data_IF_532123589140
#
_entry.id   IF_532123589140
#
_cell.length_a   1.000
_cell.length_b   1.000
_cell.length_c   1.000
_cell.angle_alpha   90.00
_cell.angle_beta   90.00
_cell.angle_gamma   90.00
#
_symmetry.space_group_name_H-M   'P 1'
#
loop_
_entity.id
_entity.type
_entity.pdbx_description
1 polymer ?
#
# COMPACT_ATOMS: atom_id res chain seq x y z
N UNK A 1 -15.58 23.61 71.69
CA UNK A 1 -15.78 23.84 70.29
C UNK A 1 -14.73 22.84 69.55
N UNK A 2 -14.68 22.46 68.30
CA UNK A 2 -14.71 21.24 68.41
C UNK A 2 -12.54 21.20 67.42
N UNK A 3 -12.26 19.84 67.47
CA UNK A 3 -11.07 19.94 67.10
C UNK A 3 -11.62 18.86 66.19
N UNK A 4 -11.07 19.18 64.67
CA UNK A 4 -11.32 18.19 63.31
C UNK A 4 -9.83 18.12 62.82
N UNK A 5 -9.12 16.86 63.38
CA UNK A 5 -8.92 15.76 63.16
C UNK A 5 -9.00 15.43 61.54
N UNK A 6 -7.74 15.24 61.05
CA UNK A 6 -6.93 14.90 59.92
C UNK A 6 -7.66 13.70 59.55
N UNK A 7 -8.30 13.26 58.26
CA UNK A 7 -8.96 11.52 57.97
C UNK A 7 -7.40 10.88 57.59
N UNK A 8 -7.45 9.20 58.18
CA UNK A 8 -6.58 8.69 58.46
C UNK A 8 -6.25 8.08 57.16
N UNK A 9 -5.05 7.80 56.69
CA UNK A 9 -4.87 6.89 55.07
C UNK A 9 -5.54 5.48 55.16
N UNK A 10 -5.94 4.88 53.90
CA UNK A 10 -6.26 3.70 53.80
C UNK A 10 -4.78 2.40 54.22
N UNK A 11 -5.04 2.05 55.05
CA UNK A 11 -4.01 0.66 55.37
C UNK A 11 -4.38 -0.69 54.54
N UNK A 12 -3.56 -1.07 53.72
CA UNK A 12 -3.32 -2.43 53.44
C UNK A 12 -4.33 -3.63 54.01
N UNK A 13 -4.94 -4.86 52.88
CA UNK A 13 -5.90 -5.56 53.08
C UNK A 13 -5.46 -6.67 54.07
N UNK A 14 -6.48 -7.25 54.61
CA UNK A 14 -6.37 -8.90 54.68
C UNK A 14 -8.43 -9.02 55.40
N UNK A 15 -8.71 -9.73 54.73
CA UNK A 15 -9.59 -11.04 55.21
C UNK A 15 -10.70 -10.83 56.23
N UNK A 16 -11.71 -11.58 55.52
CA UNK A 16 -12.86 -12.45 55.95
C UNK A 16 -13.81 -11.76 56.82
N UNK A 17 -15.28 -11.43 57.01
CA UNK A 17 -16.16 -12.74 56.67
C UNK A 17 -17.77 -11.93 56.31
N UNK A 18 -18.03 -12.13 55.40
CA UNK A 18 -19.42 -13.06 54.82
C UNK A 18 -20.84 -12.71 55.50
N UNK A 19 -21.52 -11.67 54.93
CA UNK A 19 -23.47 -13.04 54.89
C UNK A 19 -23.99 -11.70 54.31
N UNK A 20 -24.02 -12.55 52.92
CA UNK A 20 -25.17 -11.97 51.87
C UNK A 20 -25.23 -12.90 50.43
N UNK A 21 -26.12 -13.91 50.70
CA UNK A 21 -26.16 -15.30 49.80
C UNK A 21 -27.04 -14.89 48.91
N UNK A 22 -26.34 -14.00 47.32
CA UNK A 22 -27.11 -14.06 46.66
C UNK A 22 -25.61 -14.68 45.51
N UNK A 23 -26.19 -15.56 44.67
CA UNK A 23 -25.66 -15.86 43.33
C UNK A 23 -24.79 -15.31 42.64
N UNK A 24 -23.24 -15.14 43.69
CA UNK A 24 -21.97 -14.53 43.34
C UNK A 24 -21.67 -15.20 41.37
N UNK A 25 -22.13 -14.87 40.67
CA UNK A 25 -21.51 -14.77 39.32
C UNK A 25 -20.34 -14.50 39.30
N UNK A 26 -18.81 -15.49 39.09
CA UNK A 26 -17.66 -15.43 38.69
C UNK A 26 -17.21 -13.93 37.96
N UNK A 27 -16.81 -13.16 38.51
CA UNK A 27 -15.86 -12.04 37.30
C UNK A 27 -15.27 -12.62 36.79
N UNK A 28 -15.73 -12.92 35.35
CA UNK A 28 -14.62 -13.76 34.28
C UNK A 28 -13.56 -12.53 34.18
N UNK A 29 -12.45 -13.27 34.58
CA UNK A 29 -11.04 -12.63 34.19
C UNK A 29 -11.43 -12.30 32.78
N UNK A 30 -10.15 -10.90 32.79
CA UNK A 30 -9.74 -10.67 31.47
C UNK A 30 -9.75 -12.12 30.20
N UNK A 31 -10.19 -12.74 28.78
CA UNK A 31 -10.37 -13.53 28.40
C UNK A 31 -9.00 -12.91 27.19
N UNK A 32 -8.05 -14.16 27.75
CA UNK A 32 -6.68 -13.73 26.64
C UNK A 32 -7.13 -14.68 25.41
N UNK A 33 -7.12 -13.35 24.29
CA UNK A 33 -7.46 -13.96 23.33
C UNK A 33 -5.83 -14.56 22.98
N UNK A 34 -5.35 -15.86 21.91
CA UNK A 34 -4.56 -16.22 21.63
C UNK A 34 -3.92 -14.80 20.06
N UNK A 35 -2.90 -14.24 20.64
CA UNK A 35 -2.40 -13.97 19.62
C UNK A 35 -1.79 -14.54 18.33
N UNK A 36 -2.83 -13.40 17.22
CA UNK A 36 -2.42 -14.15 15.94
C UNK A 36 -0.93 -14.60 15.36
N UNK A 37 -1.27 -15.90 14.84
CA UNK A 37 0.26 -16.12 14.41
C UNK A 37 1.02 -15.21 13.99
N UNK A 38 2.12 -14.56 14.01
CA UNK A 38 2.90 -13.60 13.23
C UNK A 38 2.96 -13.97 11.87
N UNK A 39 2.81 -13.41 10.71
CA UNK A 39 3.34 -13.79 9.38
C UNK A 39 4.89 -13.72 9.41
N UNK A 40 5.47 -14.34 9.27
CA UNK A 40 6.72 -14.43 8.86
C UNK A 40 6.70 -13.96 7.71
N UNK A 41 6.80 -12.82 6.98
CA UNK A 41 7.10 -12.98 5.49
C UNK A 41 8.37 -12.83 5.50
N UNK A 42 9.06 -12.72 4.17
CA UNK A 42 10.55 -12.53 3.71
C UNK A 42 10.59 -11.01 2.80
N UNK A 43 10.96 -10.58 3.45
CA UNK A 43 10.91 -8.97 2.64
C UNK A 43 11.73 -9.20 1.53
N UNK A 44 12.53 -9.52 1.12
CA UNK A 44 13.56 -10.01 0.07
C UNK A 44 12.43 -10.86 -1.42
N UNK A 45 11.78 -11.44 -0.72
CA UNK A 45 10.63 -12.43 -1.89
C UNK A 45 9.13 -11.21 -1.89
N UNK A 46 9.07 -10.13 -1.11
CA UNK A 46 7.87 -9.10 -1.03
C UNK A 46 8.40 -8.03 -1.81
N UNK A 47 9.56 -7.79 -1.95
CA UNK A 47 10.52 -6.65 -3.15
C UNK A 47 10.43 -7.37 -4.06
N UNK A 48 10.86 -8.49 -4.21
CA UNK A 48 11.24 -8.99 -5.70
C UNK A 48 9.69 -9.20 -6.76
N UNK A 49 8.62 -10.15 -5.31
CA UNK A 49 7.31 -9.74 -5.99
C UNK A 49 6.62 -8.65 -6.99
N UNK A 50 6.87 -7.24 -5.63
CA UNK A 50 6.15 -6.09 -6.43
C UNK A 50 7.11 -5.57 -7.30
N UNK A 51 8.52 -6.00 -7.63
CA UNK A 51 8.88 -5.20 -9.24
C UNK A 51 8.36 -6.31 -9.52
N UNK A 52 8.33 -7.44 -9.82
CA UNK A 52 7.49 -8.65 -11.14
C UNK A 52 6.12 -7.91 -11.26
N UNK A 53 5.27 -7.57 -10.45
CA UNK A 53 3.90 -6.98 -10.48
C UNK A 53 3.90 -5.16 -11.02
N UNK A 54 5.20 -4.82 -10.72
CA UNK A 54 5.41 -3.21 -10.90
C UNK A 54 5.29 -3.15 -12.70
N UNK A 55 6.37 -4.16 -12.78
CA UNK A 55 6.62 -4.75 -14.62
C UNK A 55 5.67 -4.96 -15.19
N UNK A 56 5.00 -6.15 -14.94
CA UNK A 56 3.57 -6.53 -15.63
C UNK A 56 2.16 -5.34 -15.20
N UNK A 57 2.14 -4.76 -14.35
CA UNK A 57 0.93 -3.72 -13.92
C UNK A 57 1.74 -2.44 -15.08
N UNK A 58 2.62 -1.81 -15.38
CA UNK A 58 2.95 -1.00 -16.40
C UNK A 58 2.98 -1.31 -17.89
N UNK A 59 3.62 -2.54 -18.03
CA UNK A 59 2.93 -3.13 -19.68
C UNK A 59 1.43 -3.50 -19.90
N UNK A 60 0.98 -3.37 -18.74
CA UNK A 60 -0.42 -3.91 -18.83
C UNK A 60 -1.21 -2.88 -19.07
N UNK A 61 -1.10 -1.28 -18.25
CA UNK A 61 -2.03 -0.56 -18.10
C UNK A 61 -1.01 0.38 -19.45
N UNK A 62 0.19 0.14 -20.46
CA UNK A 62 0.55 0.76 -20.99
C UNK A 62 0.06 0.78 -22.21
N UNK A 63 -0.27 -0.97 -22.75
CA UNK A 63 -0.99 -1.75 -23.25
C UNK A 63 -1.85 -1.56 -23.75
N UNK A 64 -3.19 -1.40 -22.55
CA UNK A 64 -4.33 -0.84 -22.46
C UNK A 64 -4.73 -0.08 -23.15
N UNK A 65 -3.92 0.96 -22.75
CA UNK A 65 -4.20 2.46 -23.04
C UNK A 65 -3.85 2.70 -24.48
N UNK A 66 -3.04 1.80 -25.39
CA UNK A 66 -2.89 1.98 -26.73
C UNK A 66 -4.01 1.58 -27.22
N UNK A 67 -4.01 0.14 -26.86
CA UNK A 67 -5.58 -0.40 -27.54
C UNK A 67 -6.98 0.09 -27.54
N UNK A 68 -7.05 1.11 -26.65
CA UNK A 68 -8.61 1.98 -26.24
C UNK A 68 -8.11 3.53 -26.72
N UNK A 69 -7.38 3.52 -27.13
CA UNK A 69 -6.90 5.54 -27.24
C UNK A 69 -6.96 6.33 -26.13
N UNK A 70 -7.34 5.98 -24.84
CA UNK A 70 -7.57 6.61 -23.76
C UNK A 70 -7.18 6.41 -22.82
N UNK A 71 -6.69 7.24 -21.66
CA UNK A 71 -6.23 7.48 -20.05
C UNK A 71 -7.43 7.22 -19.47
N UNK A 72 -6.60 6.05 -18.67
CA UNK A 72 -7.76 5.36 -17.58
C UNK A 72 -6.82 6.07 -16.23
N UNK A 73 -7.25 6.76 -15.81
CA UNK A 73 -6.82 7.33 -14.36
C UNK A 73 -7.18 6.48 -13.46
N UNK A 74 -7.92 5.76 -13.43
CA UNK A 74 -8.64 4.77 -12.45
C UNK A 74 -7.53 3.64 -12.26
N UNK A 75 -7.13 3.61 -13.48
CA UNK A 75 -5.88 1.99 -13.44
C UNK A 75 -4.58 2.29 -12.84
N UNK A 76 -4.59 3.91 -12.22
CA UNK A 76 -3.69 3.95 -11.39
C UNK A 76 -3.89 3.63 -9.77
N UNK A 77 -4.91 3.35 -9.69
CA UNK A 77 -5.43 2.85 -8.22
C UNK A 77 -5.40 1.07 -8.23
N UNK A 78 -5.86 0.62 -9.03
CA UNK A 78 -5.46 -0.92 -9.47
C UNK A 78 -4.19 -1.09 -9.42
N UNK A 79 -3.17 -0.54 -10.31
CA UNK A 79 -2.07 -0.80 -10.02
C UNK A 79 -1.46 -0.60 -9.07
N UNK A 80 -1.52 0.75 -8.49
CA UNK A 80 -1.09 0.37 -6.70
C UNK A 80 -1.65 -0.96 -6.29
N UNK A 81 -2.62 -1.08 -5.99
CA UNK A 81 -3.10 -1.99 -5.28
C UNK A 81 -2.81 -3.53 -5.65
N UNK A 82 -2.72 -3.77 -6.78
CA UNK A 82 -1.51 -5.00 -7.20
C UNK A 82 -0.27 -4.76 -6.89
N UNK A 83 0.33 -4.30 -7.14
CA UNK A 83 2.12 -4.14 -6.89
C UNK A 83 2.08 -4.38 -4.90
N UNK A 84 1.09 -3.42 -4.22
CA UNK A 84 1.42 -2.95 -2.93
C UNK A 84 0.68 -4.45 -2.44
N UNK A 85 -0.39 -5.10 -2.60
CA UNK A 85 -0.78 -6.36 -2.48
C UNK A 85 0.17 -7.72 -2.59
N UNK A 86 0.99 -7.56 -3.49
CA UNK A 86 2.22 -8.43 -3.62
C UNK A 86 3.24 -8.38 -3.02
N UNK A 87 4.12 -6.62 -3.06
CA UNK A 87 4.57 -6.99 -1.17
C UNK A 87 3.76 -7.43 0.10
N UNK A 88 2.96 -7.02 0.86
CA UNK A 88 2.28 -7.06 1.70
C UNK A 88 2.18 -8.66 1.77
N UNK A 89 1.89 -9.23 0.80
CA UNK A 89 1.23 -10.94 1.12
C UNK A 89 2.68 -11.51 0.99
N UNK A 90 4.05 -11.44 0.09
CA UNK A 90 4.92 -12.17 0.19
C UNK A 90 5.96 -11.68 1.45
N UNK A 91 6.16 -10.24 1.50
CA UNK A 91 7.19 -9.88 2.18
C UNK A 91 6.76 -9.34 3.79
N UNK A 92 5.10 -9.98 4.05
CA UNK A 92 4.75 -9.39 5.87
C UNK A 92 4.86 -8.41 6.86
N UNK A 93 4.90 -8.65 7.80
CA UNK A 93 5.12 -7.48 8.40
C UNK A 93 5.97 -6.00 8.61
N UNK A 94 6.35 -5.76 7.61
CA UNK A 94 7.77 -5.10 7.31
C UNK A 94 7.50 -3.54 7.30
N UNK A 95 7.44 -2.44 7.96
CA UNK A 95 7.41 -0.96 7.88
C UNK A 95 7.92 -0.73 6.35
N UNK A 96 9.28 -1.11 6.04
CA UNK A 96 9.42 -0.79 5.05
C UNK A 96 8.98 -1.26 3.37
N UNK A 97 7.85 -2.05 3.51
CA UNK A 97 7.69 -2.74 2.38
C UNK A 97 6.26 -1.85 1.72
N UNK A 98 5.22 -1.46 2.76
CA UNK A 98 4.50 -0.11 2.35
C UNK A 98 5.65 1.17 1.23
N UNK A 99 6.37 1.56 1.84
CA UNK A 99 6.85 2.62 1.16
C UNK A 99 7.78 1.94 -0.33
N UNK A 100 8.51 0.95 -0.52
CA UNK A 100 8.84 0.34 -1.35
C UNK A 100 7.66 0.25 -2.38
N UNK A 101 6.84 -0.16 -2.12
CA UNK A 101 5.23 -0.94 -2.97
C UNK A 101 5.13 0.66 -3.42
N UNK A 102 4.83 1.71 -2.65
CA UNK A 102 4.61 3.02 -3.19
C UNK A 102 5.24 3.73 -3.81
N UNK A 103 6.41 3.72 -3.96
CA UNK A 103 7.74 3.73 -5.27
C UNK A 103 7.42 3.15 -6.15
N UNK A 104 7.62 1.70 -6.40
CA UNK A 104 7.24 1.15 -7.42
C UNK A 104 6.07 1.29 -8.05
N UNK A 105 4.90 1.62 -7.33
CA UNK A 105 3.60 1.91 -7.70
C UNK A 105 4.11 3.60 -8.29
N UNK A 106 4.29 4.13 -8.36
CA UNK A 106 4.74 5.72 -8.64
C UNK A 106 5.91 5.14 -10.39
N UNK A 107 6.84 4.51 -9.91
CA UNK A 107 7.48 4.25 -11.13
C UNK A 107 6.74 3.16 -12.13
N UNK A 108 5.61 2.25 -11.59
CA UNK A 108 5.16 1.50 -12.96
C UNK A 108 3.59 2.43 -13.44
N UNK A 109 3.41 3.33 -12.76
CA UNK A 109 2.26 4.23 -13.44
C UNK A 109 2.77 5.03 -14.45
N UNK A 110 3.86 5.80 -14.57
CA UNK A 110 4.85 6.35 -14.87
C UNK A 110 5.49 5.60 -16.22
N UNK A 111 6.13 4.48 -15.96
CA UNK A 111 6.46 3.96 -17.22
C UNK A 111 5.33 3.36 -17.98
N UNK A 112 4.23 2.96 -17.55
CA UNK A 112 2.99 2.36 -18.14
C UNK A 112 2.59 3.90 -19.19
N UNK A 113 3.05 5.02 -18.55
CA UNK A 113 2.03 6.08 -19.48
C UNK A 113 3.47 6.14 -20.88
N UNK A 114 4.98 6.24 -20.42
CA UNK A 114 5.52 5.98 -21.11
C UNK A 114 6.06 5.44 -22.54
N UNK A 115 4.85 3.97 -22.15
CA UNK A 115 5.31 2.87 -22.70
C UNK A 115 3.70 2.83 -23.90
N UNK A 116 2.97 3.64 -22.78
CA UNK A 116 1.77 4.20 -24.32
C UNK A 116 1.98 5.07 -24.98
N UNK A 117 3.00 5.67 -24.37
CA UNK A 117 3.43 7.50 -25.94
C UNK A 117 4.52 6.36 -26.95
N UNK A 118 5.02 5.28 -26.46
CA UNK A 118 6.32 5.09 -27.06
C UNK A 118 5.22 4.30 -28.39
N UNK A 119 4.04 3.25 -27.79
CA UNK A 119 3.13 2.64 -28.39
C UNK A 119 2.34 3.20 -29.80
N UNK A 120 2.20 4.56 -29.07
CA UNK A 120 1.57 5.53 -29.71
C UNK A 120 1.86 6.19 -31.08
N UNK A 121 3.69 6.28 -30.55
CA UNK A 121 4.12 6.71 -31.63
C UNK A 121 4.43 5.81 -32.51
N UNK A 122 4.89 4.78 -31.75
CA UNK A 122 5.02 3.62 -33.19
C UNK A 122 3.64 3.49 -34.27
N UNK A 123 2.21 3.37 -33.38
CA UNK A 123 1.44 3.22 -34.06
C UNK A 123 1.09 4.30 -35.56
N UNK A 124 1.08 5.85 -34.84
CA UNK A 124 1.14 6.65 -35.63
C UNK A 124 2.37 7.15 -36.89
N UNK A 125 3.65 6.35 -36.42
CA UNK A 125 4.61 6.45 -37.60
C UNK A 125 4.76 4.84 -38.31
N UNK A 126 3.93 3.82 -37.97
CA UNK A 126 3.74 2.43 -38.90
C UNK A 126 5.37 2.16 -38.71
N UNK A 127 5.65 2.03 -37.45
CA UNK A 127 7.26 1.79 -37.50
C UNK A 127 7.47 0.72 -35.92
N UNK A 128 8.41 -0.25 -35.87
CA UNK A 128 8.28 -0.82 -34.66
C UNK A 128 9.13 0.10 -33.17
N UNK A 129 8.62 -0.58 -32.16
CA UNK A 129 8.55 -0.26 -30.62
C UNK A 129 10.21 0.55 -30.89
N UNK A 130 10.91 -0.44 -30.82
CA UNK A 130 12.64 -0.24 -31.16
C UNK A 130 12.86 0.98 -31.74
N UNK A 131 12.38 1.36 -32.65
CA UNK A 131 13.30 2.03 -33.76
C UNK A 131 12.26 3.39 -32.87
N UNK A 132 11.05 3.63 -32.63
CA UNK A 132 10.69 4.75 -31.79
C UNK A 132 11.30 4.66 -30.67
N UNK A 133 12.56 3.93 -29.73
CA UNK A 133 13.02 3.78 -28.60
C UNK A 133 14.66 4.64 -28.95
N UNK A 134 15.23 4.22 -30.00
CA UNK A 134 16.68 4.51 -30.93
C UNK A 134 16.39 5.77 -31.18
N UNK A 135 15.06 6.22 -31.37
CA UNK A 135 14.97 7.94 -32.42
C UNK A 135 14.22 8.99 -31.20
N UNK A 136 13.54 8.43 -30.59
CA UNK A 136 13.33 9.21 -29.57
C UNK A 136 14.01 8.70 -28.18
N UNK A 137 14.26 7.85 -27.48
CA UNK A 137 14.79 7.75 -26.27
C UNK A 137 13.72 7.77 -25.35
N UNK A 138 14.49 7.24 -24.23
CA UNK A 138 13.81 7.67 -22.71
C UNK A 138 13.86 9.15 -22.83
N UNK A 139 14.22 9.75 -23.01
CA UNK A 139 14.25 11.36 -22.55
C UNK A 139 13.17 11.96 -23.62
N UNK A 140 13.44 11.76 -24.67
CA UNK A 140 12.00 12.44 -25.71
C UNK A 140 10.62 11.72 -25.33
N UNK A 141 10.52 10.44 -25.03
CA UNK A 141 9.20 10.15 -24.58
C UNK A 141 8.96 10.75 -22.98
N UNK A 142 10.02 11.35 -22.11
CA UNK A 142 9.62 11.99 -20.81
C UNK A 142 9.23 13.38 -21.62
N UNK A 143 9.79 13.84 -22.53
CA UNK A 143 9.64 15.13 -22.74
C UNK A 143 8.03 15.47 -23.34
N UNK A 144 7.71 14.54 -24.27
CA UNK A 144 6.24 14.39 -24.69
C UNK A 144 6.00 14.23 -23.23
N UNK A 145 6.10 13.05 -22.47
CA UNK A 145 4.87 13.23 -21.21
C UNK A 145 4.54 14.45 -20.76
N UNK A 146 5.70 15.30 -19.99
CA UNK A 146 5.89 16.08 -19.48
C UNK A 146 5.19 17.82 -20.29
N UNK A 147 5.08 17.86 -21.66
CA UNK A 147 3.84 18.51 -22.36
C UNK A 147 2.71 17.73 -22.35
N UNK A 148 2.43 16.37 -22.32
CA UNK A 148 1.18 16.14 -22.51
C UNK A 148 0.38 15.99 -20.63
N UNK A 149 0.93 15.93 -19.79
CA UNK A 149 0.85 15.71 -18.36
C UNK A 149 0.11 16.77 -17.63
N UNK A 150 -1.04 16.57 -17.34
CA UNK A 150 -1.78 17.60 -16.66
C UNK A 150 -1.91 17.19 -14.65
N UNK A 151 -2.57 18.29 -14.57
CA UNK A 151 -2.13 18.27 -13.04
C UNK A 151 -3.02 16.45 -12.21
N UNK A 152 -4.08 16.55 -12.84
CA UNK A 152 -4.52 15.10 -12.46
C UNK A 152 -3.80 13.97 -12.98
N UNK A 153 -3.01 13.66 -13.40
CA UNK A 153 -1.69 12.82 -14.20
C UNK A 153 -1.26 12.46 -12.87
N UNK A 154 -0.45 13.59 -11.57
CA UNK A 154 0.11 13.62 -10.76
C UNK A 154 -0.86 13.40 -9.94
N UNK A 155 -1.69 13.70 -9.64
CA UNK A 155 -2.74 13.29 -8.63
C UNK A 155 -2.98 12.10 -8.78
N UNK A 156 -3.29 11.03 -10.10
CA UNK A 156 -3.66 9.49 -10.15
C UNK A 156 -1.90 8.70 -9.79
N UNK A 157 -1.35 9.68 -10.33
CA UNK A 157 0.22 9.25 -9.52
C UNK A 157 0.17 8.74 -7.98
N UNK A 158 -0.19 9.70 -6.67
CA UNK A 158 -0.10 9.84 -5.60
C UNK A 158 -0.89 9.03 -5.05
N UNK A 159 -2.21 9.38 -6.07
CA UNK A 159 -3.48 8.02 -5.23
C UNK A 159 -2.89 6.74 -5.60
N UNK A 160 -2.20 6.18 -6.63
CA UNK A 160 -1.49 4.83 -7.16
C UNK A 160 -0.30 4.31 -5.97
N UNK A 161 0.40 5.13 -5.65
CA UNK A 161 1.34 5.27 -4.87
C UNK A 161 0.59 5.48 -3.12
N UNK A 162 -0.40 5.62 -3.09
CA UNK A 162 -1.01 5.57 -1.65
C UNK A 162 -1.79 4.42 -1.26
N UNK A 163 -2.56 3.91 -2.93
CA UNK A 163 -3.08 2.57 -2.58
C UNK A 163 -2.29 1.84 -2.41
N UNK A 164 -0.94 1.74 -3.01
CA UNK A 164 -0.33 0.54 -3.05
C UNK A 164 0.43 0.29 -1.40
N UNK A 165 0.69 1.64 -0.79
CA UNK A 165 0.76 1.48 1.00
C UNK A 165 0.03 0.86 1.49
N UNK A 166 -1.20 1.66 1.57
CA UNK A 166 -2.22 0.99 1.88
C UNK A 166 -2.41 -0.42 1.66
N UNK A 167 -2.58 -1.39 0.47
CA UNK A 167 -2.41 -2.22 0.52
C UNK A 167 -1.16 -3.55 0.76
N UNK A 168 -0.01 -3.05 0.86
CA UNK A 168 1.44 -3.48 1.20
C UNK A 168 1.14 -3.71 2.63
N UNK A 169 0.56 -2.88 3.62
CA UNK A 169 0.54 -2.65 5.06
C UNK A 169 -1.32 -3.34 5.42
N UNK A 170 -2.12 -3.81 4.43
CA UNK A 170 -3.16 -4.71 4.89
C UNK A 170 -3.04 -5.54 4.63
N UNK A 171 -2.31 -5.93 3.22
CA UNK A 171 -1.92 -7.38 3.30
C UNK A 171 -0.52 -8.36 4.01
N UNK A 172 0.48 -7.27 4.51
CA UNK A 172 1.20 -7.80 5.48
C UNK A 172 0.74 -7.95 6.92
N UNK A 173 -0.56 -7.50 6.65
CA UNK A 173 -0.96 -7.48 9.24
C UNK A 173 -1.63 -9.22 8.61
#
# INVERSE_FOLDING_TARGET
>A
MNRHIQPPAPAPGSGAAEAGAGPAIPAAGPVAYPAEPARSGNIGLGIAAAVVAALVAAAAYGGIMNAIDRQVGYAAVGVGLLIGFAAGKLGGKNPVLPVVAALLSLGAVYLGQLFFIALALADYGNVGLGEVLDKAGVGGLNDIWQEGADAMDYVFLAIGGFAAFGAAKKAGD
#
